data_IF_748115161995
#
_entry.id   IF_748115161995
#
_cell.length_a   1.000
_cell.length_b   1.000
_cell.length_c   1.000
_cell.angle_alpha   90.00
_cell.angle_beta   90.00
_cell.angle_gamma   90.00
#
_symmetry.space_group_name_H-M   'P 1'
#
loop_
_entity.id
_entity.type
_entity.pdbx_description
1 polymer ?
#
# COMPACT_ATOMS: atom_id res chain seq x y z
N UNK A 1 -11.66 11.44 -0.61
CA UNK A 1 -11.53 12.68 0.08
C UNK A 1 -12.49 13.22 1.05
N UNK A 2 -13.77 13.74 0.65
CA UNK A 2 -14.83 14.18 1.50
C UNK A 2 -14.58 13.34 2.66
N UNK A 3 -14.95 11.41 2.56
CA UNK A 3 -15.20 10.87 3.65
C UNK A 3 -13.97 10.85 4.94
N UNK A 4 -12.90 11.24 4.34
CA UNK A 4 -11.58 11.36 5.08
C UNK A 4 -11.17 12.16 6.00
N UNK A 5 -11.67 13.39 4.95
CA UNK A 5 -11.64 14.72 5.56
C UNK A 5 -12.80 15.17 6.83
N UNK A 6 -14.06 14.43 6.74
CA UNK A 6 -15.08 14.39 7.85
C UNK A 6 -14.98 13.67 8.90
N UNK A 7 -13.96 12.27 8.60
CA UNK A 7 -13.58 11.39 9.26
C UNK A 7 -12.34 11.90 10.11
N UNK A 8 -11.61 12.61 9.62
CA UNK A 8 -10.36 13.76 10.24
C UNK A 8 -11.17 14.71 11.45
N UNK A 9 -12.40 15.31 11.07
CA UNK A 9 -12.91 16.31 12.29
C UNK A 9 -13.62 15.79 12.80
N UNK A 10 -13.95 14.52 12.31
CA UNK A 10 -15.27 13.61 14.07
C UNK A 10 -14.00 13.09 15.10
N UNK A 11 -13.05 12.62 14.57
CA UNK A 11 -12.18 11.88 15.61
C UNK A 11 -10.16 12.09 15.38
N UNK A 12 -10.35 12.45 14.49
CA UNK A 12 -8.32 12.75 14.01
C UNK A 12 -7.66 13.31 15.04
N UNK A 13 -8.29 13.92 16.45
CA UNK A 13 -7.48 14.04 17.43
C UNK A 13 -6.81 12.94 17.90
N UNK A 14 -7.67 11.53 17.89
CA UNK A 14 -7.55 10.71 18.77
C UNK A 14 -7.10 9.24 17.92
N UNK A 15 -7.36 9.40 16.63
CA UNK A 15 -7.53 8.10 15.48
C UNK A 15 -6.76 8.64 14.43
N UNK A 16 -5.55 7.44 13.86
CA UNK A 16 -5.00 7.53 12.60
C UNK A 16 -5.93 7.21 11.25
N UNK A 17 -6.01 7.79 10.42
CA UNK A 17 -6.89 7.22 9.29
C UNK A 17 -6.19 6.88 8.32
N UNK A 18 -6.15 5.68 8.54
CA UNK A 18 -5.64 4.85 7.05
C UNK A 18 -6.18 4.43 5.65
N UNK A 19 -5.67 4.36 4.96
CA UNK A 19 -6.05 4.09 3.27
C UNK A 19 -5.56 3.13 2.77
N UNK A 20 -6.34 1.85 2.71
CA UNK A 20 -6.03 1.08 2.42
C UNK A 20 -6.70 0.30 0.80
N UNK A 21 -5.58 0.48 -0.25
CA UNK A 21 -5.70 0.99 -1.74
C UNK A 21 -5.12 -0.71 -2.42
N UNK A 22 -5.88 -1.07 -3.29
CA UNK A 22 -5.60 -2.35 -4.33
C UNK A 22 -4.48 -1.59 -5.03
N UNK A 23 -3.40 -2.17 -5.22
CA UNK A 23 -1.96 -1.61 -6.22
C UNK A 23 -2.86 -2.02 -7.44
N UNK A 24 -3.59 -3.11 -8.28
CA UNK A 24 -3.26 -3.54 -9.61
C UNK A 24 -4.38 -4.34 -9.20
N UNK A 25 -5.78 -4.08 -10.37
CA UNK A 25 -6.79 -4.34 -10.76
C UNK A 25 -6.99 -4.96 -11.85
N UNK A 26 -7.12 -6.32 -12.07
CA UNK A 26 -6.88 -7.29 -13.03
C UNK A 26 -8.56 -6.92 -13.51
N UNK A 27 -9.00 -6.09 -13.88
CA UNK A 27 -10.63 -6.76 -14.41
C UNK A 27 -10.79 -5.53 -15.90
N UNK A 28 -10.46 -6.61 -16.86
CA UNK A 28 -10.53 -5.98 -18.08
C UNK A 28 -9.72 -4.58 -18.25
N UNK A 29 -10.54 -3.95 -19.26
CA UNK A 29 -9.65 -2.63 -19.54
C UNK A 29 -10.21 -0.96 -18.91
N UNK A 30 -10.99 -1.38 -18.17
CA UNK A 30 -11.79 -0.80 -16.86
C UNK A 30 -10.42 -0.67 -15.06
N UNK A 31 -9.74 -1.79 -15.41
CA UNK A 31 -9.19 -2.21 -14.54
C UNK A 31 -8.13 -0.79 -13.61
N UNK A 32 -8.02 -0.63 -12.74
CA UNK A 32 -7.39 0.41 -11.64
C UNK A 32 -5.98 0.12 -11.99
N UNK A 33 -4.84 0.70 -12.73
CA UNK A 33 -3.82 0.08 -12.58
C UNK A 33 -2.90 0.51 -12.07
N UNK A 34 -1.49 0.27 -11.80
CA UNK A 34 -0.67 0.50 -10.56
C UNK A 34 -0.25 2.07 -10.90
N UNK A 35 -0.24 2.43 -12.42
CA UNK A 35 0.15 3.79 -12.88
C UNK A 35 -1.05 4.39 -12.03
N UNK A 36 -2.23 4.37 -11.81
CA UNK A 36 -3.24 5.01 -11.71
C UNK A 36 -3.58 5.49 -10.40
N UNK A 37 -3.50 4.12 -9.65
CA UNK A 37 -2.82 4.12 -8.02
C UNK A 37 -1.79 5.20 -7.96
N UNK A 38 -0.55 5.19 -8.51
CA UNK A 38 0.77 6.51 -8.31
C UNK A 38 -0.78 7.57 -8.23
N UNK A 39 -0.66 7.78 -9.71
CA UNK A 39 -0.99 9.26 -9.55
C UNK A 39 -2.16 9.91 -8.70
N UNK A 40 -2.77 8.93 -8.47
CA UNK A 40 -4.29 9.24 -7.05
C UNK A 40 -3.41 9.60 -5.66
N UNK A 41 -2.06 8.47 -5.46
CA UNK A 41 -1.28 8.84 -4.10
C UNK A 41 -0.21 10.09 -4.35
N UNK A 42 -0.06 10.68 -5.42
CA UNK A 42 0.49 11.96 -5.98
C UNK A 42 -0.51 12.82 -5.57
N UNK A 43 -1.01 12.83 -5.87
CA UNK A 43 -2.40 14.34 -5.84
C UNK A 43 -3.08 14.13 -4.33
N UNK A 44 -2.72 12.74 -3.64
CA UNK A 44 -3.57 13.13 -2.70
C UNK A 44 -2.32 12.88 -1.64
N UNK A 45 -1.05 13.50 -1.31
CA UNK A 45 -0.17 12.37 -0.66
C UNK A 45 -0.31 13.00 0.86
N UNK A 46 -0.96 13.41 1.09
CA UNK A 46 -1.11 13.82 2.63
C UNK A 46 -2.14 13.51 3.34
N UNK A 47 -3.32 13.18 2.52
CA UNK A 47 -4.71 13.16 2.95
C UNK A 47 -4.91 11.93 4.03
N UNK A 48 -4.60 10.85 3.90
CA UNK A 48 -4.49 9.70 4.70
C UNK A 48 -2.92 9.90 5.73
N UNK A 49 -3.27 9.32 7.58
CA UNK A 49 -1.92 9.88 8.26
C UNK A 49 -1.11 8.05 7.64
N UNK A 50 -1.75 7.04 6.79
CA UNK A 50 -1.08 6.19 6.56
C UNK A 50 -1.54 5.60 4.98
N UNK A 51 -0.55 5.07 4.16
CA UNK A 51 -1.35 4.20 3.18
C UNK A 51 -0.88 2.77 3.31
N UNK A 52 -1.94 1.91 3.05
CA UNK A 52 -1.97 0.35 3.29
C UNK A 52 -2.04 -0.28 1.59
N UNK A 53 -1.15 -0.82 1.27
CA UNK A 53 -0.90 -1.25 0.19
C UNK A 53 -0.82 -2.70 0.25
N UNK A 54 -2.32 -2.79 -0.91
CA UNK A 54 -2.72 -4.60 -0.79
C UNK A 54 -2.71 -5.27 -2.88
N UNK A 55 -2.82 -6.00 -2.76
CA UNK A 55 -3.01 -6.27 -4.24
C UNK A 55 -4.52 -6.27 -4.57
N UNK A 56 -5.37 -5.85 -5.18
CA UNK A 56 -6.48 -5.55 -6.01
C UNK A 56 -7.40 -7.07 -5.71
N UNK A 57 -7.33 -8.38 -6.04
CA UNK A 57 -7.79 -9.37 -5.86
C UNK A 57 -7.18 -9.97 -4.86
N UNK A 58 -8.03 -10.62 -3.99
CA UNK A 58 -8.01 -11.44 -2.81
C UNK A 58 -6.85 -12.46 -3.33
N UNK A 59 -7.45 -13.35 -4.26
CA UNK A 59 -6.29 -14.40 -4.66
C UNK A 59 -4.90 -14.10 -4.99
N UNK A 60 -4.84 -13.03 -5.40
CA UNK A 60 -2.95 -12.64 -5.56
C UNK A 60 -2.53 -11.93 -4.68
N UNK A 61 -3.36 -10.99 -3.68
CA UNK A 61 -3.14 -10.64 -2.37
C UNK A 61 -2.82 -12.03 -1.50
N UNK A 62 -3.38 -13.14 -1.49
CA UNK A 62 -2.74 -13.87 -0.79
C UNK A 62 -2.01 -15.17 -1.71
N UNK A 63 -1.24 -14.73 -2.23
CA UNK A 63 -0.32 -15.79 -3.53
C UNK A 63 -0.05 -17.22 -2.89
N UNK A 64 -0.83 -18.38 -3.19
CA UNK A 64 -0.33 -19.49 -2.56
C UNK A 64 1.40 -20.08 -2.76
N UNK A 65 2.11 -20.31 -1.83
CA UNK A 65 3.42 -20.65 -1.95
C UNK A 65 3.94 -21.15 -2.49
N UNK A 66 3.09 -21.91 -3.23
CA UNK A 66 3.22 -22.70 -4.80
C UNK A 66 3.69 -21.91 -6.08
N UNK A 67 2.94 -20.87 -6.10
CA UNK A 67 3.44 -19.74 -6.82
C UNK A 67 3.79 -18.71 -6.61
N UNK A 68 4.17 -18.44 -5.61
CA UNK A 68 4.39 -16.60 -5.64
C UNK A 68 5.56 -17.37 -4.30
N UNK A 69 6.80 -16.33 -4.50
CA UNK A 69 7.44 -16.21 -3.50
C UNK A 69 7.51 -15.08 -2.08
N UNK A 70 8.27 -15.25 -0.84
CA UNK A 70 7.62 -13.74 -0.24
C UNK A 70 8.21 -12.62 -0.78
N UNK A 71 7.24 -11.51 -0.38
CA UNK A 71 7.97 -10.05 -1.38
C UNK A 71 7.23 -10.01 -2.55
N UNK A 72 6.73 -10.83 -2.82
CA UNK A 72 6.18 -11.08 -4.12
C UNK A 72 5.32 -9.46 -4.72
N UNK A 73 5.23 -8.59 -3.82
CA UNK A 73 4.63 -7.25 -4.24
C UNK A 73 5.26 -6.67 -4.29
N UNK A 74 6.45 -6.57 -3.73
CA UNK A 74 7.67 -5.65 -3.59
C UNK A 74 7.82 -4.84 -4.84
N UNK A 75 7.66 -5.11 -6.20
CA UNK A 75 7.89 -4.44 -7.16
C UNK A 75 6.61 -3.80 -7.52
N UNK A 76 5.52 -3.75 -7.25
CA UNK A 76 4.32 -2.90 -6.85
C UNK A 76 4.05 -2.04 -6.18
N UNK A 77 4.77 -2.15 -5.25
CA UNK A 77 4.87 -0.72 -4.18
C UNK A 77 6.41 -0.14 -3.88
N UNK A 78 7.44 -0.77 -4.96
CA UNK A 78 8.59 0.55 -4.97
C UNK A 78 8.35 1.47 -5.78
N UNK A 79 8.96 2.23 -4.90
CA UNK A 79 8.84 3.92 -5.40
C UNK A 79 7.78 4.60 -4.53
N UNK A 80 6.64 4.05 -4.01
CA UNK A 80 5.71 5.19 -3.19
C UNK A 80 5.99 5.58 -2.37
N UNK A 81 6.87 5.10 -1.55
CA UNK A 81 7.69 6.48 -0.74
C UNK A 81 8.07 7.70 -1.24
N UNK A 82 8.45 8.05 -2.38
CA UNK A 82 8.59 8.60 -3.06
C UNK A 82 7.86 9.72 -3.20
N UNK A 83 6.39 9.37 -3.41
CA UNK A 83 5.18 9.72 -3.93
C UNK A 83 4.68 10.85 -2.47
N UNK A 84 4.92 10.35 -1.48
CA UNK A 84 4.02 10.75 -0.48
C UNK A 84 4.95 11.24 1.31
N UNK A 85 4.42 12.15 1.73
CA UNK A 85 5.36 12.38 3.18
C UNK A 85 4.87 11.19 4.18
N UNK A 86 3.59 10.33 3.96
CA UNK A 86 3.13 9.48 5.04
C UNK A 86 3.43 7.96 4.65
N UNK A 87 3.60 7.69 6.04
CA UNK A 87 3.73 6.25 6.74
C UNK A 87 3.61 5.21 5.22
N UNK A 88 4.10 4.24 4.49
CA UNK A 88 3.37 3.33 3.76
C UNK A 88 3.73 1.51 4.59
N UNK A 89 2.78 1.13 4.75
CA UNK A 89 2.73 -0.08 4.73
C UNK A 89 2.28 -1.24 3.82
N UNK A 90 2.68 -2.22 3.77
CA UNK A 90 2.52 -3.27 2.50
C UNK A 90 2.90 -4.72 3.37
N UNK A 91 1.83 -5.55 2.65
CA UNK A 91 2.29 -7.31 2.60
C UNK A 91 3.08 -7.65 2.02
N UNK A 92 3.77 -8.98 1.92
CA UNK A 92 4.50 -10.02 1.30
C UNK A 92 4.83 -11.20 1.96
N UNK A 93 3.98 -11.51 2.82
CA UNK A 93 3.73 -13.14 3.03
C UNK A 93 5.32 -12.69 3.99
N UNK A 94 5.55 -11.87 5.06
CA UNK A 94 7.22 -11.78 5.57
C UNK A 94 7.03 -12.84 6.35
N UNK A 95 8.01 -14.03 6.60
CA UNK A 95 8.34 -14.55 7.33
C UNK A 95 10.13 -15.09 7.95
N UNK A 96 10.70 -13.88 6.58
CA UNK A 96 12.15 -13.93 7.30
C UNK A 96 12.70 -12.29 7.80
N UNK A 97 13.06 -12.33 8.60
CA UNK A 97 13.27 -10.93 9.34
C UNK A 97 14.42 -10.25 8.71
N UNK A 98 15.18 -10.79 7.38
CA UNK A 98 16.10 -10.37 7.05
C UNK A 98 15.61 -9.74 6.01
N UNK A 99 14.23 -10.15 5.37
CA UNK A 99 13.65 -9.59 4.47
C UNK A 99 12.92 -8.25 4.72
N UNK A 100 12.25 -8.37 5.71
CA UNK A 100 11.66 -7.30 6.80
C UNK A 100 12.63 -6.34 6.59
N UNK A 101 14.05 -6.40 7.02
CA UNK A 101 14.94 -5.29 7.46
C UNK A 101 15.03 -4.72 6.11
N UNK A 102 15.25 -5.71 4.94
CA UNK A 102 15.75 -4.80 3.67
C UNK A 102 14.75 -3.97 3.18
N UNK A 103 13.18 -4.56 3.31
CA UNK A 103 12.49 -3.22 2.86
C UNK A 103 11.79 -2.13 4.02
N UNK A 104 12.73 -2.32 5.14
CA UNK A 104 12.56 -1.10 5.65
C UNK A 104 14.04 -0.33 5.20
N UNK A 105 14.97 -1.13 4.93
CA UNK A 105 16.49 -0.35 4.98
C UNK A 105 16.43 0.55 2.91
N UNK A 106 16.07 -0.40 2.22
CA UNK A 106 15.69 0.39 1.38
C UNK A 106 14.50 1.15 0.93
N UNK A 107 13.99 1.63 2.27
CA UNK A 107 13.06 2.69 2.11
C UNK A 107 11.98 2.12 0.72
N UNK A 108 11.75 0.35 0.80
CA UNK A 108 10.23 0.15 0.34
C UNK A 108 8.87 0.60 0.99
N UNK A 109 8.90 0.05 2.01
CA UNK A 109 8.28 -0.06 3.51
C UNK A 109 8.55 1.20 4.59
N UNK A 110 7.73 1.82 4.96
CA UNK A 110 7.47 1.88 6.85
C UNK A 110 7.36 0.76 7.88
N UNK A 111 6.35 0.03 7.62
CA UNK A 111 5.68 -0.75 8.63
C UNK A 111 5.76 -2.05 7.45
N UNK A 112 5.99 -3.18 8.22
CA UNK A 112 5.75 -4.59 7.35
C UNK A 112 4.44 -5.23 8.01
N UNK A 113 3.74 -5.00 7.14
CA UNK A 113 2.49 -5.89 7.21
C UNK A 113 2.00 -6.83 7.16
#
# INVERSE_FOLDING_TARGET
>A
RELIEEGRDAIGDTCGLTLRLSLDEMIGELGFANSEVRDMIEMHADLPDLWDLAHGAWEDCSGPSRFKDEAAQESLVSGIKKLTSKPVVGVGRFTSPDVMVRMIRSGTLDFIG
#
